data_IF_249233640098
#
_entry.id   IF_249233640098
#
_cell.length_a   1.000
_cell.length_b   1.000
_cell.length_c   1.000
_cell.angle_alpha   90.00
_cell.angle_beta   90.00
_cell.angle_gamma   90.00
#
_symmetry.space_group_name_H-M   'P 1'
#
loop_
_entity.id
_entity.type
_entity.pdbx_description
1 polymer ?
#
# COMPACT_ATOMS: atom_id res chain seq x y z
N UNK A 1 -35.74 -40.59 -15.77
CA UNK A 1 -35.94 -42.12 -16.11
C UNK A 1 -35.39 -43.11 -14.58
N UNK A 2 -36.35 -44.05 -14.97
CA UNK A 2 -36.06 -44.79 -13.75
C UNK A 2 -35.88 -45.03 -11.96
N UNK A 3 -37.53 -45.27 -11.79
CA UNK A 3 -37.71 -46.00 -10.79
C UNK A 3 -37.52 -46.00 -9.16
N UNK A 4 -38.09 -45.42 -8.30
CA UNK A 4 -39.19 -45.84 -7.33
C UNK A 4 -38.84 -47.36 -6.27
N UNK A 5 -38.99 -46.75 -4.92
CA UNK A 5 -40.08 -47.72 -4.05
C UNK A 5 -38.67 -48.24 -2.56
N UNK A 6 -39.07 -47.81 -1.63
CA UNK A 6 -39.21 -48.76 -0.51
C UNK A 6 -39.81 -49.64 -0.77
N UNK A 7 -39.82 -50.64 0.84
CA UNK A 7 -41.08 -51.24 1.50
C UNK A 7 -40.84 -51.13 2.84
N UNK A 8 -42.14 -50.88 3.56
CA UNK A 8 -42.29 -50.53 4.64
C UNK A 8 -42.11 -51.66 6.15
N UNK A 9 -42.17 -51.09 6.99
CA UNK A 9 -42.31 -52.14 8.22
C UNK A 9 -42.73 -53.07 8.28
N UNK A 10 -43.21 -54.27 9.27
CA UNK A 10 -44.02 -53.80 10.68
C UNK A 10 -43.60 -54.43 11.97
N UNK A 11 -44.52 -54.78 12.90
CA UNK A 11 -44.09 -54.24 14.29
C UNK A 11 -43.83 -55.84 15.03
N UNK A 12 -43.25 -56.28 16.38
CA UNK A 12 -43.49 -56.78 17.34
C UNK A 12 -43.70 -58.13 17.13
N UNK A 13 -43.61 -59.06 17.94
CA UNK A 13 -42.62 -59.29 18.80
C UNK A 13 -41.69 -60.37 19.14
N UNK A 14 -41.40 -60.37 20.95
CA UNK A 14 -40.81 -61.69 21.37
C UNK A 14 -39.45 -62.12 20.78
N UNK A 15 -38.21 -61.80 21.48
CA UNK A 15 -37.42 -62.85 22.53
C UNK A 15 -36.14 -62.19 23.10
N UNK A 16 -36.55 -62.38 24.41
CA UNK A 16 -34.62 -62.20 25.28
C UNK A 16 -33.47 -62.39 24.75
N UNK A 17 -33.28 -62.93 23.12
CA UNK A 17 -32.19 -64.00 23.35
C UNK A 17 -30.86 -62.74 22.33
N UNK A 18 -31.60 -61.85 21.96
CA UNK A 18 -30.79 -60.89 20.58
C UNK A 18 -30.25 -59.92 21.16
N UNK A 19 -30.65 -59.59 22.58
CA UNK A 19 -30.32 -58.80 23.51
C UNK A 19 -28.87 -59.56 24.10
N UNK A 20 -28.83 -60.90 24.38
CA UNK A 20 -27.98 -61.53 25.14
C UNK A 20 -26.83 -61.89 24.18
N UNK A 21 -27.53 -61.66 22.86
CA UNK A 21 -26.15 -61.98 21.56
C UNK A 21 -25.11 -60.97 21.71
N UNK A 22 -25.77 -59.61 21.81
CA UNK A 22 -24.92 -58.10 21.42
C UNK A 22 -23.93 -58.40 22.88
N UNK A 23 -24.59 -58.38 24.07
CA UNK A 23 -23.94 -58.58 25.43
C UNK A 23 -22.79 -59.35 25.66
N UNK A 24 -22.73 -60.63 24.71
CA UNK A 24 -21.52 -61.77 24.36
C UNK A 24 -20.55 -60.92 23.61
N UNK A 25 -21.38 -60.49 21.93
CA UNK A 25 -20.24 -60.01 21.27
C UNK A 25 -19.18 -58.84 21.66
N UNK A 26 -19.80 -57.72 23.04
CA UNK A 26 -18.99 -56.75 23.43
C UNK A 26 -18.14 -57.22 24.39
N UNK A 27 -18.29 -58.71 25.18
CA UNK A 27 -17.13 -59.47 26.03
C UNK A 27 -15.98 -60.25 24.98
N UNK A 28 -16.22 -60.28 23.98
CA UNK A 28 -15.14 -60.47 23.00
C UNK A 28 -13.79 -59.04 22.58
N UNK A 29 -14.04 -58.39 23.12
CA UNK A 29 -13.32 -56.92 22.99
C UNK A 29 -12.69 -56.22 24.19
N UNK A 30 -13.30 -56.82 25.07
CA UNK A 30 -12.29 -56.55 26.25
C UNK A 30 -10.87 -57.09 26.42
N UNK A 31 -10.06 -56.77 25.98
CA UNK A 31 -8.39 -57.40 25.96
C UNK A 31 -8.20 -56.68 27.14
N UNK A 32 -8.60 -57.17 28.47
CA UNK A 32 -8.32 -57.55 29.53
C UNK A 32 -6.99 -58.51 29.23
N UNK A 33 -5.82 -58.69 29.31
CA UNK A 33 -4.93 -59.30 29.40
C UNK A 33 -4.55 -59.74 30.84
N UNK A 34 -5.78 -60.84 31.14
CA UNK A 34 -4.89 -61.69 31.84
C UNK A 34 -4.11 -62.51 31.25
N UNK A 35 -2.97 -61.89 31.60
CA UNK A 35 -1.76 -63.00 31.39
C UNK A 35 -1.89 -64.22 32.20
N UNK A 36 -2.04 -64.97 31.45
CA UNK A 36 -1.90 -66.62 32.35
C UNK A 36 -0.39 -66.67 32.68
N UNK A 37 -0.88 -66.44 34.52
CA UNK A 37 0.54 -66.74 34.59
C UNK A 37 0.82 -68.23 35.14
N UNK A 38 1.85 -68.30 34.22
CA UNK A 38 1.90 -69.92 34.47
C UNK A 38 2.75 -69.63 35.50
N UNK A 39 2.73 -70.62 36.37
CA UNK A 39 3.09 -70.43 37.89
C UNK A 39 4.39 -70.42 37.84
N UNK A 40 5.03 -69.69 37.78
CA UNK A 40 6.50 -69.11 38.23
C UNK A 40 6.71 -68.82 39.56
N UNK A 41 7.68 -69.32 40.04
CA UNK A 41 8.16 -68.99 42.02
C UNK A 41 7.84 -67.51 42.42
N UNK A 42 7.66 -67.40 42.88
CA UNK A 42 7.12 -65.74 43.68
C UNK A 42 8.20 -64.90 43.25
N UNK A 43 9.28 -65.20 43.23
CA UNK A 43 10.42 -64.04 42.30
C UNK A 43 10.61 -64.10 41.01
N UNK A 44 9.75 -65.15 40.23
CA UNK A 44 9.40 -64.44 38.91
C UNK A 44 8.25 -63.57 38.41
N UNK A 45 7.41 -63.46 39.27
CA UNK A 45 6.23 -62.48 39.23
C UNK A 45 6.90 -60.94 39.65
N UNK A 46 7.55 -60.65 40.36
CA UNK A 46 8.75 -59.34 41.15
C UNK A 46 9.64 -58.84 40.21
N UNK A 47 9.58 -59.87 39.34
CA UNK A 47 10.99 -59.77 38.25
C UNK A 47 10.17 -59.25 37.16
N UNK A 48 9.39 -59.81 36.47
CA UNK A 48 8.18 -59.57 35.79
C UNK A 48 7.61 -57.77 35.61
N UNK A 49 7.06 -57.52 36.84
CA UNK A 49 6.30 -56.45 37.33
C UNK A 49 7.54 -54.86 37.38
N UNK A 50 8.80 -55.55 37.58
CA UNK A 50 10.15 -54.83 38.08
C UNK A 50 10.32 -54.31 36.32
N UNK A 51 10.73 -55.64 35.58
CA UNK A 51 11.04 -55.53 33.91
C UNK A 51 9.47 -54.39 33.10
N UNK A 52 8.58 -54.67 33.78
CA UNK A 52 7.25 -53.71 33.10
C UNK A 52 7.05 -51.96 33.57
N UNK A 53 7.39 -52.29 34.72
CA UNK A 53 7.66 -51.03 35.53
C UNK A 53 8.71 -50.04 34.84
N UNK A 54 10.30 -50.66 34.84
CA UNK A 54 11.09 -50.01 34.37
C UNK A 54 10.82 -49.60 32.91
N UNK A 55 10.12 -50.59 32.04
CA UNK A 55 10.05 -50.21 30.34
C UNK A 55 8.88 -49.09 30.57
N UNK A 56 8.16 -48.77 31.30
CA UNK A 56 7.56 -47.49 31.64
C UNK A 56 7.97 -46.39 32.07
N UNK A 57 8.86 -46.90 32.79
CA UNK A 57 9.73 -45.62 33.34
C UNK A 57 10.81 -45.01 32.02
N UNK A 58 10.91 -45.79 31.01
CA UNK A 58 11.88 -45.68 30.15
C UNK A 58 11.64 -44.84 28.71
N UNK A 59 9.67 -45.42 28.72
CA UNK A 59 9.18 -44.91 28.07
C UNK A 59 8.42 -43.41 28.73
N UNK A 60 8.21 -43.05 29.76
CA UNK A 60 7.99 -42.02 30.60
C UNK A 60 8.98 -41.00 30.28
N UNK A 61 10.45 -41.68 30.31
CA UNK A 61 11.21 -40.23 30.20
C UNK A 61 11.89 -39.90 28.72
N UNK A 62 11.90 -41.13 27.89
CA UNK A 62 11.33 -41.06 26.37
C UNK A 62 10.06 -39.99 25.80
N UNK A 63 9.47 -39.52 26.50
CA UNK A 63 8.13 -38.87 26.19
C UNK A 63 8.78 -37.93 26.60
N UNK A 64 9.22 -37.70 27.86
CA UNK A 64 9.34 -36.49 28.42
C UNK A 64 10.73 -35.53 27.97
N UNK A 65 11.45 -36.51 27.25
CA UNK A 65 12.99 -36.13 26.82
C UNK A 65 12.18 -35.55 25.49
N UNK A 66 11.37 -35.77 24.86
CA UNK A 66 10.38 -35.44 23.56
C UNK A 66 9.89 -34.05 24.31
N UNK A 67 9.50 -34.31 25.27
CA UNK A 67 8.73 -32.89 25.61
C UNK A 67 9.99 -31.59 25.88
N UNK A 68 10.69 -32.05 26.36
CA UNK A 68 11.92 -30.92 26.62
C UNK A 68 12.47 -30.55 25.27
N UNK A 69 12.22 -31.46 24.11
CA UNK A 69 12.42 -31.05 22.87
C UNK A 69 11.38 -30.07 22.12
N UNK A 70 10.06 -29.60 22.80
CA UNK A 70 9.55 -28.46 22.00
C UNK A 70 9.87 -27.48 22.04
N UNK A 71 10.33 -27.17 20.68
CA UNK A 71 10.90 -25.90 20.21
C UNK A 71 9.38 -25.12 20.39
N UNK A 72 9.65 -23.75 21.97
CA UNK A 72 8.43 -23.01 21.74
C UNK A 72 9.72 -21.29 21.36
N UNK A 73 8.57 -20.60 21.29
CA UNK A 73 9.26 -19.23 21.15
C UNK A 73 10.17 -18.60 22.24
N UNK A 74 10.12 -19.36 23.21
CA UNK A 74 10.76 -18.87 24.59
C UNK A 74 12.26 -19.25 24.54
N UNK A 75 12.33 -20.32 23.23
CA UNK A 75 14.23 -21.01 24.08
C UNK A 75 14.64 -19.97 23.53
N UNK A 76 14.87 -18.90 22.83
CA UNK A 76 15.49 -18.06 22.41
C UNK A 76 15.34 -16.67 23.05
N UNK A 77 16.09 -15.47 23.40
CA UNK A 77 15.80 -14.18 23.99
C UNK A 77 15.32 -13.54 22.71
N UNK A 78 14.51 -12.63 22.60
CA UNK A 78 14.02 -11.62 21.65
C UNK A 78 15.60 -11.10 21.15
N UNK A 79 14.78 -10.99 19.59
CA UNK A 79 16.41 -10.53 18.68
C UNK A 79 17.19 -11.78 18.44
N UNK A 80 16.99 -12.80 18.84
CA UNK A 80 17.79 -13.88 18.37
C UNK A 80 17.08 -15.30 17.85
N UNK A 81 17.22 -15.39 16.41
CA UNK A 81 16.54 -16.54 15.61
C UNK A 81 17.01 -17.77 16.39
N UNK A 82 15.90 -19.10 15.70
CA UNK A 82 16.60 -20.07 15.59
C UNK A 82 17.66 -21.07 14.53
N UNK A 83 18.85 -21.25 15.11
CA UNK A 83 19.55 -22.42 14.02
C UNK A 83 19.65 -23.83 14.57
N UNK A 84 19.12 -24.28 13.40
CA UNK A 84 18.41 -26.00 13.49
C UNK A 84 19.76 -26.22 12.96
N UNK A 85 20.70 -26.88 13.54
CA UNK A 85 22.13 -27.29 12.96
C UNK A 85 21.16 -28.84 12.81
N UNK A 86 21.90 -29.15 11.41
CA UNK A 86 21.28 -30.74 11.37
C UNK A 86 22.19 -31.65 11.95
N UNK A 87 21.64 -32.55 12.96
CA UNK A 87 21.68 -34.07 12.48
C UNK A 87 23.06 -34.65 12.51
N UNK A 88 23.61 -34.65 13.73
CA UNK A 88 24.69 -35.63 13.87
C UNK A 88 23.89 -37.10 13.96
N UNK A 89 24.12 -37.93 13.17
CA UNK A 89 24.01 -39.22 13.12
C UNK A 89 24.46 -40.20 13.94
N UNK A 90 24.84 -40.09 15.20
CA UNK A 90 25.85 -41.34 15.46
C UNK A 90 25.48 -41.05 17.09
N UNK A 91 24.61 -40.39 17.77
CA UNK A 91 24.62 -40.65 18.84
C UNK A 91 23.03 -40.02 19.48
N UNK A 92 22.35 -40.94 20.64
CA UNK A 92 20.92 -40.18 20.97
C UNK A 92 20.58 -38.79 20.89
N UNK A 93 19.40 -38.73 19.72
CA UNK A 93 18.75 -37.30 19.40
C UNK A 93 18.76 -35.94 20.48
N UNK A 94 19.79 -35.50 20.50
CA UNK A 94 20.04 -34.14 21.03
C UNK A 94 19.78 -33.08 19.99
N UNK A 95 18.69 -32.72 20.22
CA UNK A 95 18.12 -31.00 19.32
C UNK A 95 18.80 -30.25 20.03
N UNK A 96 20.06 -29.66 19.78
CA UNK A 96 20.66 -28.15 20.11
C UNK A 96 20.14 -27.20 19.46
N UNK A 97 19.35 -26.39 20.31
CA UNK A 97 19.05 -25.35 19.74
C UNK A 97 19.60 -24.15 19.81
N UNK A 98 20.43 -23.83 18.82
CA UNK A 98 21.10 -22.11 19.01
C UNK A 98 20.85 -21.41 18.90
N UNK A 99 20.98 -20.51 19.34
CA UNK A 99 20.23 -18.86 19.53
C UNK A 99 21.25 -17.92 18.64
N UNK A 100 21.09 -17.57 17.51
CA UNK A 100 21.85 -16.73 16.84
C UNK A 100 21.14 -15.20 16.59
N UNK A 101 21.95 -14.55 16.98
CA UNK A 101 21.75 -12.83 16.77
C UNK A 101 21.10 -12.60 15.41
N UNK A 102 19.43 -12.23 15.16
CA UNK A 102 19.33 -11.51 14.10
C UNK A 102 20.27 -10.41 13.62
N UNK A 103 20.34 -10.30 12.08
CA UNK A 103 21.33 -9.55 11.21
C UNK A 103 20.87 -8.23 11.57
N UNK A 104 21.56 -7.08 11.12
CA UNK A 104 21.20 -5.68 10.70
C UNK A 104 19.51 -5.74 9.76
N UNK A 105 18.59 -4.61 10.00
CA UNK A 105 17.58 -4.37 9.12
C UNK A 105 16.35 -5.77 9.69
N UNK A 106 16.85 -6.98 11.04
CA UNK A 106 15.82 -7.35 11.35
C UNK A 106 15.86 -7.80 12.48
N UNK A 107 14.57 -8.21 13.17
CA UNK A 107 14.04 -8.06 14.75
C UNK A 107 13.53 -9.32 14.92
N UNK A 108 13.02 -9.60 15.92
CA UNK A 108 12.54 -10.78 16.42
C UNK A 108 11.94 -10.69 18.02
N UNK A 109 10.57 -9.88 18.14
CA UNK A 109 9.84 -9.95 19.05
C UNK A 109 9.64 -11.89 20.13
N UNK A 110 9.11 -11.94 21.22
CA UNK A 110 8.93 -12.92 21.90
C UNK A 110 8.14 -14.10 21.34
N UNK A 111 6.88 -13.16 20.81
CA UNK A 111 5.71 -13.76 20.05
C UNK A 111 5.91 -14.54 18.53
N UNK A 112 7.13 -14.33 17.87
CA UNK A 112 7.84 -14.58 16.69
C UNK A 112 8.68 -15.48 16.59
N UNK A 113 8.87 -16.83 15.84
CA UNK A 113 9.48 -17.70 15.26
C UNK A 113 10.80 -17.45 14.79
N UNK A 114 11.21 -16.30 13.58
CA UNK A 114 12.12 -16.06 12.97
C UNK A 114 12.22 -14.64 13.13
N UNK A 115 13.27 -14.33 12.52
CA UNK A 115 14.44 -12.97 12.38
C UNK A 115 13.00 -12.03 10.94
N UNK A 116 12.20 -11.10 11.59
CA UNK A 116 11.67 -10.42 10.67
C UNK A 116 12.09 -9.43 9.81
N UNK A 117 11.83 -8.56 8.91
CA UNK A 117 12.98 -7.88 8.58
C UNK A 117 11.71 -6.50 9.18
N UNK A 118 12.69 -5.40 9.13
CA UNK A 118 12.12 -4.33 9.60
C UNK A 118 11.42 -3.11 8.49
N UNK A 119 10.19 -2.76 9.12
CA UNK A 119 8.95 -1.51 8.10
C UNK A 119 10.32 -0.97 7.44
N UNK A 120 9.79 -0.22 6.23
CA UNK A 120 10.47 0.73 5.59
C UNK A 120 10.42 2.41 6.30
N UNK A 121 12.05 2.37 6.41
CA UNK A 121 12.10 3.62 7.23
C UNK A 121 12.30 3.51 9.33
N UNK A 122 12.50 2.13 9.40
CA UNK A 122 12.90 1.95 10.55
C UNK A 122 14.01 0.72 10.29
N UNK A 123 14.51 1.18 11.26
CA UNK A 123 16.13 0.30 11.40
C UNK A 123 16.55 -0.44 12.32
N UNK A 124 17.39 -1.57 12.47
CA UNK A 124 17.48 -2.12 13.88
C UNK A 124 19.44 -2.55 13.25
N UNK A 125 19.25 -2.73 14.71
CA UNK A 125 21.24 -3.30 14.88
C UNK A 125 21.12 -4.60 14.76
N UNK A 126 22.17 -5.54 15.14
CA UNK A 126 22.22 -6.69 15.00
C UNK A 126 21.99 -7.14 17.05
N UNK A 127 20.63 -8.24 17.06
CA UNK A 127 20.20 -8.79 18.46
C UNK A 127 19.06 -8.10 18.58
N UNK A 128 18.33 -6.68 17.90
CA UNK A 128 17.65 -5.91 18.57
C UNK A 128 16.33 -7.08 18.54
N UNK A 129 15.42 -6.62 19.19
CA UNK A 129 14.25 -7.43 19.77
C UNK A 129 13.27 -6.53 19.01
N UNK A 130 13.27 -5.70 18.73
CA UNK A 130 12.32 -4.38 17.96
C UNK A 130 12.87 -3.52 16.97
N UNK A 131 12.36 -2.81 15.88
CA UNK A 131 13.36 -1.77 15.23
C UNK A 131 12.41 -0.33 15.46
N UNK A 132 13.62 0.22 15.38
CA UNK A 132 13.68 1.86 15.90
C UNK A 132 13.35 2.61 14.60
N UNK A 133 12.41 3.59 14.46
CA UNK A 133 11.90 4.91 13.75
C UNK A 133 13.24 5.46 13.32
N UNK A 134 13.74 5.60 12.10
CA UNK A 134 14.73 6.97 12.16
C UNK A 134 14.06 8.04 11.74
N UNK A 135 15.26 9.13 12.05
CA UNK A 135 14.81 10.16 12.10
C UNK A 135 14.35 10.67 10.52
N UNK A 136 14.30 11.58 9.66
CA UNK A 136 13.81 11.69 8.08
C UNK A 136 14.99 12.56 7.70
N UNK A 137 15.39 11.31 6.76
CA UNK A 137 17.20 11.87 6.29
C UNK A 137 18.13 11.28 7.13
N UNK A 138 17.70 10.06 7.30
CA UNK A 138 18.63 9.72 8.05
C UNK A 138 19.62 8.66 7.17
N UNK A 139 21.07 8.20 6.85
CA UNK A 139 21.26 7.47 6.62
C UNK A 139 21.49 5.79 6.54
N UNK A 140 20.83 5.88 8.45
CA UNK A 140 20.44 4.77 8.75
C UNK A 140 19.32 4.04 8.16
N UNK A 141 18.83 4.08 7.14
CA UNK A 141 17.03 3.74 6.82
C UNK A 141 18.64 2.98 5.37
N UNK A 142 18.02 1.59 5.55
CA UNK A 142 18.29 0.51 4.34
C UNK A 142 17.39 0.59 3.28
N UNK A 143 15.75 0.87 3.60
CA UNK A 143 15.16 1.14 2.42
C UNK A 143 14.02 2.99 2.53
N UNK A 144 13.78 3.13 2.07
CA UNK A 144 12.74 4.38 1.36
C UNK A 144 11.74 4.44 1.14
N UNK A 145 10.72 5.09 1.34
CA UNK A 145 9.40 4.93 0.56
C UNK A 145 9.44 5.46 -1.02
N UNK A 146 8.88 5.21 -1.73
CA UNK A 146 8.79 5.62 -3.35
C UNK A 146 8.30 6.95 -3.42
N UNK A 147 8.30 8.00 -4.58
CA UNK A 147 7.75 9.00 -4.64
C UNK A 147 6.16 8.60 -4.53
N UNK A 148 5.75 9.96 -3.89
CA UNK A 148 4.77 10.52 -3.19
C UNK A 148 3.82 8.88 -2.46
N UNK A 149 4.91 8.64 -1.75
CA UNK A 149 4.67 7.88 -0.42
C UNK A 149 5.79 8.56 0.55
N UNK A 150 5.02 8.25 2.16
CA UNK A 150 5.60 8.67 3.43
C UNK A 150 5.72 7.32 4.41
N UNK A 151 6.78 7.47 5.28
CA UNK A 151 6.77 6.26 6.21
C UNK A 151 5.72 6.26 7.04
N UNK A 152 5.30 5.20 7.82
CA UNK A 152 4.22 5.22 8.88
C UNK A 152 4.56 5.29 10.06
N UNK A 153 3.83 5.40 10.68
CA UNK A 153 4.49 5.15 12.48
C UNK A 153 4.27 3.74 13.06
N UNK A 154 3.66 2.78 12.45
CA UNK A 154 3.52 1.18 12.75
C UNK A 154 4.70 0.80 12.77
N UNK A 155 5.44 0.29 13.92
CA UNK A 155 6.90 -0.49 13.77
C UNK A 155 6.23 -1.95 13.73
N UNK A 156 5.44 -2.67 13.24
CA UNK A 156 5.12 -3.95 13.26
C UNK A 156 4.53 -3.95 11.80
N UNK A 157 4.43 -3.04 11.16
CA UNK A 157 3.44 -2.81 10.15
C UNK A 157 4.88 -4.20 9.09
N UNK A 158 3.88 -4.54 7.79
CA UNK A 158 4.83 -5.55 7.03
C UNK A 158 5.70 -5.15 6.25
N UNK A 159 7.09 -5.12 5.47
CA UNK A 159 7.75 -4.16 4.90
C UNK A 159 6.96 -3.45 4.10
N UNK A 160 6.30 -4.20 2.31
CA UNK A 160 5.81 -3.28 1.61
C UNK A 160 4.83 -2.57 2.00
N UNK A 161 4.03 -2.50 3.14
CA UNK A 161 2.14 -1.76 3.63
C UNK A 161 2.98 -0.75 4.40
N UNK A 162 4.41 -0.42 5.01
CA UNK A 162 4.63 0.61 5.90
C UNK A 162 4.74 1.91 5.32
N UNK A 163 4.71 2.28 3.68
CA UNK A 163 4.25 3.06 3.41
C UNK A 163 3.09 3.43 2.85
N UNK A 164 2.84 4.83 3.18
CA UNK A 164 1.30 5.50 2.61
C UNK A 164 1.05 6.27 1.55
N UNK A 165 0.26 6.65 1.16
CA UNK A 165 0.26 7.42 -0.38
C UNK A 165 0.05 8.77 0.48
N UNK A 166 0.39 9.73 -0.29
CA UNK A 166 0.14 10.89 -0.30
C UNK A 166 -1.25 11.46 -1.04
N UNK A 167 -1.92 11.87 -0.14
CA UNK A 167 -2.99 12.76 -0.63
C UNK A 167 -2.86 13.55 -2.10
N UNK A 168 -3.43 13.43 -2.79
CA UNK A 168 -3.81 14.45 -3.74
C UNK A 168 -4.76 15.25 -3.90
N UNK A 169 -6.35 15.13 -3.00
CA UNK A 169 -7.05 15.80 -2.91
C UNK A 169 -6.92 16.86 -1.78
N UNK A 170 -5.99 16.51 -0.39
CA UNK A 170 -5.16 17.22 0.26
C UNK A 170 -4.62 18.32 -0.35
N UNK A 171 -3.84 18.09 -1.59
CA UNK A 171 -2.40 18.94 -2.23
C UNK A 171 -1.85 18.36 -2.15
N UNK A 172 -1.10 17.17 -1.12
CA UNK A 172 -0.19 16.35 -0.65
C UNK A 172 0.15 15.68 -1.63
N UNK A 173 1.89 15.98 -1.68
CA UNK A 173 2.86 15.33 -2.58
C UNK A 173 4.37 15.22 -1.87
N UNK A 174 5.09 14.07 -2.50
CA UNK A 174 6.57 13.74 -2.07
C UNK A 174 7.11 13.41 -3.37
N UNK A 175 7.88 14.25 -4.22
CA UNK A 175 8.91 14.19 -5.26
C UNK A 175 9.92 13.52 -5.53
N UNK A 176 10.55 13.04 -3.89
CA UNK A 176 11.80 12.34 -4.31
C UNK A 176 11.39 10.98 -3.22
N UNK A 177 12.39 9.28 -3.12
CA UNK A 177 12.45 8.07 -2.28
C UNK A 177 12.71 9.15 -1.08
N UNK A 178 11.75 8.76 0.02
CA UNK A 178 12.21 9.11 1.58
C UNK A 178 11.60 8.64 2.42
N UNK A 179 11.93 8.80 4.18
CA UNK A 179 11.38 8.35 4.98
C UNK A 179 10.76 9.28 6.10
N UNK A 180 9.95 9.93 5.24
CA UNK A 180 9.68 11.46 5.86
C UNK A 180 8.15 10.97 6.80
N UNK A 181 7.91 11.44 7.69
CA UNK A 181 6.56 11.16 8.55
C UNK A 181 5.33 12.22 8.16
N UNK A 182 5.57 12.91 7.05
CA UNK A 182 4.37 13.74 6.40
C UNK A 182 4.93 13.92 4.77
N UNK A 183 3.52 14.15 3.99
CA UNK A 183 3.77 14.62 2.88
C UNK A 183 4.00 16.11 2.97
N UNK A 184 4.66 16.43 1.93
CA UNK A 184 4.53 18.16 1.06
C UNK A 184 3.18 18.37 0.80
N UNK A 185 2.80 19.45 1.67
CA UNK A 185 1.59 20.34 0.96
C UNK A 185 2.13 21.63 -0.31
N UNK A 186 1.43 21.41 -1.85
CA UNK A 186 1.47 21.77 -2.45
C UNK A 186 1.05 23.22 -2.37
N UNK A 187 2.00 24.25 -2.45
CA UNK A 187 1.39 25.59 -2.73
C UNK A 187 -0.28 25.99 -3.17
N UNK A 188 -0.56 27.34 -3.01
CA UNK A 188 -1.28 27.55 -3.38
C UNK A 188 -1.66 28.00 -5.24
N UNK A 189 -2.04 28.02 -6.28
CA UNK A 189 -1.91 28.29 -7.17
C UNK A 189 -1.07 26.73 -7.82
N UNK A 190 -1.05 25.98 -7.82
CA UNK A 190 -0.63 24.47 -8.03
C UNK A 190 -1.05 23.46 -7.56
N UNK A 191 -0.97 22.70 -8.45
CA UNK A 191 -1.62 21.00 -8.95
C UNK A 191 -0.78 20.22 -8.37
N UNK A 192 -1.45 18.96 -7.71
CA UNK A 192 -0.84 17.39 -7.57
C UNK A 192 -0.52 16.70 -8.13
N UNK A 193 0.22 15.55 -9.33
CA UNK A 193 -0.49 14.83 -9.70
C UNK A 193 -1.50 13.74 -9.28
N UNK A 194 -2.11 12.97 -10.00
CA UNK A 194 -2.85 11.94 -9.35
C UNK A 194 -2.12 10.92 -8.37
N UNK A 195 -0.76 10.81 -8.49
CA UNK A 195 0.18 9.80 -7.92
C UNK A 195 0.43 10.49 -6.56
N UNK A 196 0.71 11.51 -6.59
CA UNK A 196 0.74 12.79 -5.12
C UNK A 196 2.81 13.04 -5.40
N UNK A 197 3.53 12.46 -6.39
CA UNK A 197 4.81 12.45 -7.05
C UNK A 197 4.99 14.15 -7.08
N UNK A 198 3.85 14.90 -7.75
CA UNK A 198 4.82 16.10 -8.66
C UNK A 198 3.74 17.20 -7.93
N UNK A 199 4.34 18.76 -7.74
CA UNK A 199 3.39 19.75 -7.69
C UNK A 199 4.11 20.87 -8.90
N UNK A 200 3.13 20.86 -9.37
CA UNK A 200 3.44 21.79 -10.59
C UNK A 200 2.19 23.49 -10.16
N UNK A 201 3.03 24.25 -10.46
CA UNK A 201 2.48 25.52 -10.75
C UNK A 201 1.77 25.64 -12.20
N UNK A 202 0.11 26.32 -11.74
CA UNK A 202 -0.41 26.82 -12.53
C UNK A 202 0.36 27.99 -14.06
N UNK A 203 0.14 27.20 -14.95
CA UNK A 203 1.67 28.39 -16.01
C UNK A 203 0.38 30.02 -16.34
N UNK A 204 0.81 30.96 -16.65
CA UNK A 204 0.26 32.21 -16.76
C UNK A 204 -0.94 32.11 -17.29
N UNK A 205 -1.97 33.01 -17.60
CA UNK A 205 -3.45 33.03 -18.16
C UNK A 205 -4.24 31.79 -17.39
N UNK A 206 -3.80 31.23 -16.39
CA UNK A 206 -4.31 29.71 -15.60
C UNK A 206 -4.41 30.36 -13.84
N UNK A 207 -5.09 29.92 -13.16
CA UNK A 207 -5.02 29.86 -11.56
C UNK A 207 -5.66 28.55 -11.31
N UNK A 208 -4.99 28.31 -9.86
CA UNK A 208 -5.73 26.85 -9.48
C UNK A 208 -6.87 26.86 -8.77
N UNK A 209 -7.75 26.05 -8.82
CA UNK A 209 -9.02 25.10 -8.39
C UNK A 209 -9.39 24.20 -8.32
N UNK A 210 -9.56 23.51 -7.01
CA UNK A 210 -9.50 21.83 -7.00
C UNK A 210 -8.95 21.04 -7.59
N UNK A 211 -7.45 21.20 -7.16
CA UNK A 211 -6.60 20.45 -8.18
C UNK A 211 -6.47 20.62 -9.18
N UNK A 212 -6.89 21.75 -10.12
CA UNK A 212 -7.00 21.71 -11.67
C UNK A 212 -6.40 23.29 -11.68
N UNK A 213 -5.56 23.37 -13.10
CA UNK A 213 -5.33 24.65 -13.60
C UNK A 213 -6.64 24.98 -14.47
N UNK A 214 -7.39 25.99 -14.21
CA UNK A 214 -8.46 26.84 -15.02
C UNK A 214 -7.78 28.02 -15.61
N UNK A 215 -8.19 28.11 -16.51
CA UNK A 215 -8.30 29.75 -17.37
C UNK A 215 -8.93 30.77 -16.60
N UNK A 216 -8.18 32.00 -16.48
CA UNK A 216 -8.81 33.18 -16.25
C UNK A 216 -9.95 33.30 -17.21
N UNK A 217 -10.92 34.01 -16.90
CA UNK A 217 -12.34 34.16 -17.64
C UNK A 217 -11.84 35.23 -18.08
N UNK A 218 -12.88 35.47 -19.42
CA UNK A 218 -12.87 37.20 -19.85
C UNK A 218 -12.76 38.24 -18.64
N UNK A 219 -12.53 39.39 -18.88
CA UNK A 219 -12.04 39.91 -18.03
C UNK A 219 -11.21 40.02 -16.99
N UNK A 220 -10.21 38.95 -16.75
CA UNK A 220 -9.49 38.48 -15.77
C UNK A 220 -8.25 37.88 -16.41
N UNK A 221 -7.00 38.56 -15.82
CA UNK A 221 -5.59 37.85 -16.38
C UNK A 221 -5.12 37.17 -15.07
N UNK A 222 -3.66 36.50 -15.29
CA UNK A 222 -3.16 35.82 -14.31
C UNK A 222 -1.64 36.43 -15.52
N UNK A 223 -0.83 37.22 -14.99
CA UNK A 223 0.51 37.78 -14.75
C UNK A 223 1.90 36.55 -14.49
N UNK A 224 1.52 35.97 -13.87
CA UNK A 224 2.82 34.77 -13.31
C UNK A 224 2.34 33.48 -13.08
N UNK A 225 3.18 32.36 -13.18
CA UNK A 225 3.01 30.97 -12.41
C UNK A 225 2.35 31.23 -11.02
N UNK A 226 1.91 29.99 -10.90
CA UNK A 226 1.38 29.73 -9.36
C UNK A 226 0.32 30.91 -8.87
N UNK A 227 -0.20 31.20 -9.80
CA UNK A 227 -1.58 32.07 -9.13
C UNK A 227 -2.89 31.61 -8.88
N UNK A 228 -3.24 32.11 -8.11
CA UNK A 228 -4.07 31.33 -6.89
C UNK A 228 -5.33 31.64 -7.44
N UNK A 229 -5.69 32.97 -8.25
CA UNK A 229 -6.73 33.72 -8.42
C UNK A 229 -6.32 34.92 -9.82
N UNK A 230 -7.37 34.77 -10.56
CA UNK A 230 -7.40 35.73 -11.70
C UNK A 230 -7.57 37.10 -11.08
N UNK A 231 -6.48 38.33 -11.49
CA UNK A 231 -7.07 39.84 -11.42
C UNK A 231 -8.14 40.17 -12.10
N UNK A 232 -8.76 41.52 -11.68
CA UNK A 232 -9.91 41.46 -12.64
C UNK A 232 -9.09 42.62 -13.62
N UNK A 233 -9.39 42.76 -14.62
CA UNK A 233 -8.94 44.09 -15.73
C UNK A 233 -10.01 45.11 -15.15
N UNK A 234 -9.02 46.16 -14.86
CA UNK A 234 -10.27 48.05 -14.78
C UNK A 234 -10.25 48.14 -16.04
N UNK A 235 -9.97 48.11 -17.53
CA UNK A 235 -10.09 48.63 -18.42
C UNK A 235 -10.25 47.64 -19.82
N UNK A 236 -11.40 47.96 -20.13
CA UNK A 236 -12.31 47.52 -21.17
C UNK A 236 -11.98 47.15 -22.73
N UNK A 237 -10.58 48.28 -23.04
CA UNK A 237 -9.98 48.16 -23.92
C UNK A 237 -8.54 47.10 -23.75
N UNK A 238 -8.76 46.37 -23.06
CA UNK A 238 -7.80 45.53 -22.50
C UNK A 238 -7.66 44.09 -22.87
N UNK A 239 -6.88 43.40 -23.68
CA UNK A 239 -6.93 42.13 -24.55
C UNK A 239 -7.45 40.92 -23.27
N UNK A 240 -7.16 41.22 -22.02
CA UNK A 240 -7.86 40.04 -21.45
C UNK A 240 -9.53 40.28 -20.74
N UNK A 241 -10.26 41.68 -21.81
CA UNK A 241 -11.48 41.82 -21.65
C UNK A 241 -12.21 41.14 -22.61
N UNK A 242 -11.67 40.53 -23.81
CA UNK A 242 -12.24 39.88 -24.65
C UNK A 242 -11.25 38.46 -25.02
N UNK A 243 -11.02 38.40 -24.71
CA UNK A 243 -9.93 36.28 -24.36
C UNK A 243 -10.12 36.00 -23.11
N UNK A 244 -10.26 34.66 -23.25
CA UNK A 244 -10.01 33.94 -22.24
C UNK A 244 -8.38 33.57 -22.18
N UNK A 245 -8.16 33.31 -20.93
CA UNK A 245 -6.13 32.64 -20.69
C UNK A 245 -5.37 33.96 -20.73
N UNK A 246 -6.06 35.43 -20.22
CA UNK A 246 -5.35 36.74 -20.54
C UNK A 246 -4.11 36.43 -19.24
N UNK A 247 -2.72 37.35 -19.69
CA UNK A 247 -1.42 37.04 -19.04
C UNK A 247 -1.22 38.41 -18.68
N UNK A 248 -1.72 39.76 -19.43
CA UNK A 248 -1.62 40.39 -18.88
C UNK A 248 -2.96 41.39 -19.07
N UNK A 249 -2.89 42.74 -18.54
CA UNK A 249 -4.15 43.77 -18.11
C UNK A 249 -3.58 45.03 -19.03
N UNK A 250 -2.55 44.62 -20.49
CA UNK A 250 -1.96 45.94 -21.11
C UNK A 250 -3.51 46.24 -22.67
N UNK A 251 -3.43 47.69 -22.64
CA UNK A 251 -4.03 48.33 -23.81
C UNK A 251 -3.50 46.97 -25.21
N UNK A 252 -4.53 46.79 -26.00
CA UNK A 252 -4.14 46.16 -27.29
C UNK A 252 -3.35 47.49 -28.03
N UNK A 253 -2.78 46.75 -29.27
CA UNK A 253 -1.36 47.73 -29.56
C UNK A 253 -2.42 48.71 -30.25
N UNK A 254 -3.23 48.45 -31.03
CA UNK A 254 -4.47 49.03 -31.74
C UNK A 254 -4.62 49.82 -30.96
N UNK A 255 -5.26 49.74 -29.95
CA UNK A 255 -5.48 51.26 -28.46
C UNK A 255 -4.54 52.31 -28.65
N UNK A 256 -3.25 51.86 -28.25
CA UNK A 256 -2.00 52.60 -28.21
C UNK A 256 -1.74 53.33 -29.24
N UNK A 257 -1.85 53.13 -30.48
CA UNK A 257 -1.75 53.46 -31.55
C UNK A 257 -2.95 54.56 -32.10
N UNK A 258 -4.00 54.13 -31.80
CA UNK A 258 -5.35 55.17 -31.93
C UNK A 258 -5.46 56.44 -30.88
N UNK A 259 -4.44 55.88 -29.50
CA UNK A 259 -4.40 57.36 -28.69
C UNK A 259 -3.45 58.62 -29.31
N UNK A 260 -2.13 57.66 -29.53
CA UNK A 260 -0.79 58.04 -30.73
C UNK A 260 -1.19 58.97 -31.77
N UNK A 261 -2.31 58.59 -32.30
CA UNK A 261 -3.25 59.38 -33.48
C UNK A 261 -4.06 60.53 -32.70
N UNK A 262 -4.63 60.08 -31.93
CA UNK A 262 -5.57 61.04 -31.48
C UNK A 262 -4.70 62.51 -30.75
N UNK A 263 -3.80 62.14 -30.15
CA UNK A 263 -2.95 63.03 -29.71
C UNK A 263 -2.14 64.29 -30.51
N UNK A 264 -1.91 63.73 -32.00
CA UNK A 264 -0.86 64.11 -32.98
C UNK A 264 -1.75 65.14 -33.91
N UNK A 265 -2.87 64.36 -34.24
CA UNK A 265 -3.44 64.57 -35.67
C UNK A 265 -4.84 64.77 -35.92
N UNK A 266 -5.88 65.32 -34.80
CA UNK A 266 -7.19 65.29 -34.87
C UNK A 266 -8.20 64.84 -33.79
N UNK A 267 -9.29 65.46 -33.65
CA UNK A 267 -10.24 64.55 -32.73
C UNK A 267 -11.41 63.35 -33.54
N UNK A 268 -10.34 62.38 -33.56
CA UNK A 268 -10.29 60.88 -34.63
C UNK A 268 -11.11 59.86 -33.37
N UNK A 269 -12.00 60.04 -32.19
CA UNK A 269 -11.66 59.38 -31.44
C UNK A 269 -13.30 58.74 -31.75
N UNK A 270 -14.12 59.30 -32.75
CA UNK A 270 -15.17 58.31 -33.45
C UNK A 270 -15.44 57.74 -34.52
N UNK A 271 -13.95 57.53 -34.95
CA UNK A 271 -13.25 56.46 -36.28
C UNK A 271 -11.97 55.46 -35.76
N UNK A 272 -11.46 55.98 -34.40
CA UNK A 272 -10.17 55.29 -34.15
C UNK A 272 -10.51 54.27 -33.07
N UNK A 273 -11.49 54.50 -31.79
CA UNK A 273 -12.07 53.53 -30.76
C UNK A 273 -12.50 52.15 -31.85
N UNK A 274 -13.59 52.25 -32.50
CA UNK A 274 -14.45 51.32 -33.32
C UNK A 274 -13.54 50.57 -33.93
N UNK A 275 -12.04 50.39 -33.98
CA UNK A 275 -11.61 49.76 -35.34
C UNK A 275 -10.71 49.46 -34.12
N UNK A 276 -10.23 49.83 -33.10
CA UNK A 276 -8.93 49.68 -32.12
C UNK A 276 -9.88 48.09 -31.39
N UNK A 277 -11.41 48.75 -31.07
CA UNK A 277 -12.22 47.63 -30.58
C UNK A 277 -12.70 46.06 -31.43
N UNK A 278 -12.85 46.62 -32.55
CA UNK A 278 -12.88 45.55 -33.71
C UNK A 278 -11.67 44.85 -33.76
N UNK A 279 -10.60 45.03 -33.99
CA UNK A 279 -9.54 44.26 -33.73
C UNK A 279 -9.02 43.58 -32.40
N UNK A 280 -9.44 44.22 -31.59
CA UNK A 280 -9.44 43.62 -30.02
C UNK A 280 -10.15 42.35 -29.88
N UNK A 281 -11.24 42.22 -30.57
CA UNK A 281 -12.43 40.98 -30.84
C UNK A 281 -11.55 40.25 -31.75
N UNK A 282 -11.13 40.49 -32.66
CA UNK A 282 -10.12 39.62 -33.74
C UNK A 282 -9.31 38.89 -33.05
N UNK A 283 -7.92 39.78 -32.37
CA UNK A 283 -7.41 38.91 -31.56
C UNK A 283 -8.03 37.80 -30.61
N UNK A 284 -8.83 38.37 -29.71
CA UNK A 284 -9.74 37.87 -29.00
C UNK A 284 -10.24 36.33 -29.49
N UNK A 285 -10.93 36.61 -30.35
CA UNK A 285 -11.45 35.51 -31.02
C UNK A 285 -10.49 34.27 -31.91
N UNK A 286 -8.70 35.07 -32.19
CA UNK A 286 -8.20 34.04 -32.44
C UNK A 286 -7.47 33.10 -31.32
N UNK A 287 -7.21 33.87 -29.95
CA UNK A 287 -6.62 32.98 -28.73
C UNK A 287 -8.09 32.47 -28.11
N UNK A 288 -8.88 32.57 -28.10
CA UNK A 288 -10.35 32.18 -27.67
C UNK A 288 -10.29 30.29 -28.98
N UNK A 289 -10.69 30.86 -29.98
CA UNK A 289 -10.20 29.45 -30.69
C UNK A 289 -8.91 28.37 -30.96
N UNK A 290 -7.94 28.94 -29.67
CA UNK A 290 -6.99 28.16 -29.62
C UNK A 290 -7.36 26.69 -29.33
N UNK A 291 -8.39 27.10 -28.72
CA UNK A 291 -8.98 25.46 -28.48
C UNK A 291 -9.69 24.47 -30.06
N UNK A 292 -10.01 25.36 -30.76
CA UNK A 292 -10.60 24.87 -31.65
C UNK A 292 -9.34 24.46 -32.58
N UNK A 293 -7.81 25.79 -32.83
CA UNK A 293 -6.87 25.39 -33.84
C UNK A 293 -5.96 23.57 -33.40
N UNK A 294 -5.98 23.39 -31.94
CA UNK A 294 -5.51 22.48 -31.27
C UNK A 294 -6.47 20.98 -31.50
N UNK A 295 -7.50 20.83 -31.92
CA UNK A 295 -8.48 19.90 -32.11
C UNK A 295 -8.27 19.87 -33.89
N UNK A 296 -8.05 20.85 -34.82
CA UNK A 296 -7.82 20.42 -36.14
C UNK A 296 -6.55 20.93 -36.62
N UNK A 297 -5.36 20.46 -35.84
CA UNK A 297 -4.35 20.04 -35.89
C UNK A 297 -4.40 18.81 -36.69
N UNK A 298 -4.57 17.68 -35.56
CA UNK A 298 -4.52 16.53 -35.33
C UNK A 298 -5.40 15.84 -36.93
N UNK A 299 -6.71 16.40 -36.69
CA UNK A 299 -7.69 16.61 -38.10
C UNK A 299 -7.32 16.49 -39.99
N UNK A 300 -5.83 18.11 -39.80
CA UNK A 300 -5.30 18.20 -40.66
C UNK A 300 -4.40 16.97 -41.06
N UNK A 301 -3.29 16.70 -40.16
CA UNK A 301 -2.14 15.87 -40.12
C UNK A 301 -2.74 14.25 -40.63
N UNK A 302 -4.07 13.85 -39.66
CA UNK A 302 -4.93 12.35 -40.51
C UNK A 302 -5.27 12.81 -41.96
N UNK A 303 -6.12 14.26 -42.44
CA UNK A 303 -6.27 14.52 -43.71
C UNK A 303 -5.15 14.38 -44.57
N UNK A 304 -3.69 14.49 -44.52
CA UNK A 304 -2.52 14.62 -45.31
C UNK A 304 -2.11 13.26 -45.40
N UNK A 305 -1.96 12.39 -43.98
CA UNK A 305 -1.67 11.03 -44.18
C UNK A 305 -2.32 10.23 -45.43
N UNK A 306 -3.72 10.75 -44.91
CA UNK A 306 -4.56 9.93 -45.98
C UNK A 306 -4.92 10.17 -47.40
N UNK A 307 -3.83 11.05 -47.66
CA UNK A 307 -4.01 11.74 -49.06
C UNK A 307 -2.40 11.53 -50.02
N UNK A 308 -1.45 10.87 -48.74
CA UNK A 308 -0.41 10.49 -49.43
C UNK A 308 -0.39 8.93 -49.35
N UNK A 309 -1.15 7.92 -49.34
CA UNK A 309 -1.46 6.67 -49.34
C UNK A 309 -2.06 6.16 -50.83
#
# INVERSE_FOLDING_TARGET
MIYYYLPEMPWMPMMPWIAFAIAIANIGCADARIRKMNFVTKCGCASTVSKERDTAYKKFNDAVGISENIITVNNCLPGHEFKFDNYDTDTIAKYKVECVRCAENYYRTASNSSCLKCPVGFYSQEGDSECIKAPTNSSKVHTLCNKGHITGNDKFAEYENSCYKCNPDKKEYMPYMNNHDKCLSCPAGSVVDEKGRECTECPAGYYEKENKCVECQIGTYADKSGTDKCKVCSNEFALAYHSVGGYTCDNSIFYDLTEGIKNNLINMDMLLKPLAYSANIGMAMISNNRRMVELAIPCMAMAYAAYSM
#
